data_IF_502465904953
#
_entry.id   IF_502465904953
#
_cell.length_a   1.000
_cell.length_b   1.000
_cell.length_c   1.000
_cell.angle_alpha   90.00
_cell.angle_beta   90.00
_cell.angle_gamma   90.00
#
_symmetry.space_group_name_H-M   'P 1'
#
loop_
_entity.id
_entity.type
_entity.pdbx_description
1 polymer ?
#
# COMPACT_ATOMS: atom_id res chain seq x y z
N UNK A 1 -28.98 -12.64 -19.97
CA UNK A 1 -28.84 -13.47 -21.33
C UNK A 1 -29.72 -13.26 -22.28
N UNK A 2 -31.40 -12.79 -21.71
CA UNK A 2 -32.30 -12.36 -22.49
C UNK A 2 -32.28 -11.31 -23.34
N UNK A 3 -31.73 -10.70 -22.60
CA UNK A 3 -31.95 -8.67 -23.51
C UNK A 3 -30.49 -8.59 -24.29
N UNK A 4 -29.48 -9.19 -24.52
CA UNK A 4 -28.57 -9.56 -25.45
C UNK A 4 -28.85 -10.11 -26.59
N UNK A 5 -29.98 -11.23 -26.36
CA UNK A 5 -30.44 -12.06 -27.41
C UNK A 5 -31.92 -11.05 -28.47
N UNK A 6 -32.46 -10.27 -27.81
CA UNK A 6 -33.20 -9.17 -28.20
C UNK A 6 -32.46 -8.05 -28.59
N UNK A 7 -31.52 -7.40 -28.51
CA UNK A 7 -30.63 -6.24 -29.37
C UNK A 7 -30.03 -6.94 -30.22
N UNK A 8 -29.64 -8.32 -30.36
CA UNK A 8 -28.92 -8.94 -31.54
C UNK A 8 -30.00 -9.43 -32.47
N UNK A 9 -31.32 -10.09 -32.20
CA UNK A 9 -32.66 -10.55 -33.42
C UNK A 9 -32.43 -9.67 -34.43
N UNK A 10 -32.39 -9.46 -35.52
CA UNK A 10 -32.84 -8.48 -36.60
C UNK A 10 -31.62 -8.29 -37.60
N UNK A 11 -30.33 -8.84 -36.89
CA UNK A 11 -29.21 -8.24 -37.39
C UNK A 11 -28.81 -9.11 -38.76
N UNK A 12 -28.04 -8.68 -39.39
CA UNK A 12 -27.86 -9.04 -40.90
C UNK A 12 -26.61 -10.18 -40.57
N UNK A 13 -26.81 -11.44 -41.50
CA UNK A 13 -25.80 -12.71 -41.19
C UNK A 13 -24.48 -11.87 -41.67
N UNK A 14 -23.81 -12.21 -40.78
CA UNK A 14 -22.42 -11.77 -40.57
C UNK A 14 -21.83 -9.92 -40.33
N UNK A 15 -22.99 -9.88 -39.66
CA UNK A 15 -22.74 -8.40 -39.13
C UNK A 15 -22.03 -8.06 -38.01
N UNK A 16 -21.95 -8.88 -37.07
CA UNK A 16 -20.99 -9.11 -35.87
C UNK A 16 -19.99 -9.50 -35.90
N UNK A 17 -19.07 -9.98 -36.98
CA UNK A 17 -17.88 -10.58 -37.50
C UNK A 17 -17.41 -9.54 -38.11
N UNK A 18 -18.39 -9.09 -38.90
CA UNK A 18 -17.99 -7.60 -40.10
C UNK A 18 -16.74 -6.71 -39.25
N UNK A 19 -17.95 -6.34 -37.91
CA UNK A 19 -17.46 -5.60 -36.92
C UNK A 19 -16.01 -6.28 -36.19
N UNK A 20 -16.13 -7.35 -35.58
CA UNK A 20 -14.74 -7.65 -35.11
C UNK A 20 -14.00 -7.84 -35.86
N UNK A 21 -13.48 -8.38 -37.06
CA UNK A 21 -12.72 -7.70 -38.06
C UNK A 21 -12.31 -6.46 -38.23
N UNK A 22 -12.87 -5.18 -38.06
CA UNK A 22 -12.79 -4.06 -37.65
C UNK A 22 -12.41 -3.63 -36.89
N UNK A 23 -12.21 -4.55 -35.90
CA UNK A 23 -12.12 -4.05 -34.35
C UNK A 23 -13.08 -2.79 -33.51
N UNK A 24 -14.45 -2.85 -34.36
CA UNK A 24 -15.45 -2.55 -33.86
C UNK A 24 -16.27 -3.33 -32.92
N UNK A 25 -16.77 -2.87 -31.72
CA UNK A 25 -17.91 -3.55 -31.04
C UNK A 25 -18.88 -2.73 -30.56
N UNK A 26 -20.34 -3.65 -30.96
CA UNK A 26 -21.32 -2.81 -31.10
C UNK A 26 -21.66 -2.33 -29.13
N UNK A 27 -21.83 -0.60 -28.69
CA UNK A 27 -22.09 -0.31 -27.64
C UNK A 27 -23.45 -1.32 -27.06
N UNK A 28 -24.54 -1.42 -27.76
CA UNK A 28 -25.44 -1.57 -27.11
C UNK A 28 -26.23 -3.02 -26.91
N UNK A 29 -25.24 -4.24 -28.05
CA UNK A 29 -25.04 -5.21 -27.66
C UNK A 29 -23.80 -6.39 -26.81
N UNK A 30 -23.95 -5.75 -25.84
CA UNK A 30 -22.53 -6.47 -24.77
C UNK A 30 -22.96 -8.10 -24.26
N UNK A 31 -22.01 -8.65 -23.96
CA UNK A 31 -22.71 -9.84 -23.61
C UNK A 31 -21.82 -9.16 -22.17
N UNK A 32 -20.95 -8.43 -21.67
CA UNK A 32 -21.00 -8.08 -19.92
C UNK A 32 -21.25 -6.87 -20.23
N UNK A 33 -21.74 -5.92 -19.47
CA UNK A 33 -22.38 -4.59 -19.18
C UNK A 33 -21.09 -3.96 -19.14
N UNK A 34 -20.32 -2.46 -19.66
CA UNK A 34 -19.10 -2.15 -19.07
C UNK A 34 -19.45 -1.06 -18.41
N UNK A 35 -20.95 -0.60 -17.64
CA UNK A 35 -21.62 0.13 -16.73
C UNK A 35 -22.19 -0.75 -15.79
N UNK A 36 -22.28 -0.82 -14.74
CA UNK A 36 -22.90 -1.55 -13.62
C UNK A 36 -23.47 -0.93 -12.67
N UNK A 37 -25.09 -1.00 -12.47
CA UNK A 37 -25.59 -0.70 -11.51
C UNK A 37 -25.57 -0.49 -10.12
N UNK A 38 -24.73 -1.44 -9.57
CA UNK A 38 -24.17 -1.46 -8.23
C UNK A 38 -23.06 -1.74 -8.18
N UNK A 39 -21.52 -0.68 -6.93
CA UNK A 39 -20.54 -1.08 -7.09
C UNK A 39 -19.82 -2.07 -6.50
N UNK A 40 -19.06 -2.37 -7.48
CA UNK A 40 -17.88 -3.65 -6.90
C UNK A 40 -16.75 -3.41 -7.07
N UNK A 41 -16.29 -4.17 -6.01
CA UNK A 41 -14.33 -4.31 -6.12
C UNK A 41 -14.37 -5.66 -6.54
N UNK A 42 -12.78 -5.70 -7.58
CA UNK A 42 -12.48 -7.01 -7.98
C UNK A 42 -11.55 -7.45 -6.97
N UNK A 43 -10.95 -6.68 -6.00
CA UNK A 43 -10.32 -7.22 -4.50
C UNK A 43 -10.41 -7.85 -3.58
N UNK A 44 -10.65 -8.64 -2.81
CA UNK A 44 -11.23 -9.05 -1.39
C UNK A 44 -10.50 -8.66 -0.41
N UNK A 45 -11.13 -8.46 0.59
CA UNK A 45 -10.28 -8.04 2.49
C UNK A 45 -9.65 -9.40 2.20
N UNK A 46 -8.24 -9.22 2.58
CA UNK A 46 -7.02 -10.23 3.27
C UNK A 46 -6.57 -9.19 4.27
N UNK A 47 -5.61 -10.98 5.10
CA UNK A 47 -4.96 -10.32 6.14
C UNK A 47 -3.44 -11.09 6.19
N UNK A 48 -2.25 -10.27 6.23
CA UNK A 48 -1.08 -10.95 6.39
C UNK A 48 -0.57 -10.79 7.35
N UNK A 49 0.28 -12.11 8.26
CA UNK A 49 0.42 -11.68 9.25
C UNK A 49 2.30 -11.32 9.75
N UNK A 50 2.14 -10.81 10.56
CA UNK A 50 3.58 -9.74 10.41
C UNK A 50 4.89 -11.39 10.83
N UNK A 51 4.01 -12.37 11.94
CA UNK A 51 5.29 -13.57 11.90
C UNK A 51 5.28 -14.21 11.16
N UNK A 52 4.88 -14.49 9.82
CA UNK A 52 4.69 -15.01 9.10
C UNK A 52 5.81 -14.53 7.84
N UNK A 53 5.69 -13.72 7.99
CA UNK A 53 6.04 -13.01 6.87
C UNK A 53 7.88 -12.63 7.58
N UNK A 54 7.67 -12.73 8.51
CA UNK A 54 9.24 -12.36 9.43
C UNK A 54 10.24 -13.63 9.23
N UNK A 55 9.09 -14.61 9.97
CA UNK A 55 10.02 -15.65 9.84
C UNK A 55 10.32 -16.45 8.34
N UNK A 56 9.95 -15.97 7.25
CA UNK A 56 10.14 -16.48 5.56
C UNK A 56 11.22 -15.51 5.79
N UNK A 57 11.29 -13.73 5.62
CA UNK A 57 12.53 -13.36 5.65
C UNK A 57 13.55 -13.89 6.47
N UNK A 58 13.20 -14.46 7.17
CA UNK A 58 14.47 -14.69 8.01
C UNK A 58 15.04 -15.59 7.56
N UNK A 59 14.12 -16.62 6.92
CA UNK A 59 14.79 -18.26 6.35
C UNK A 59 15.12 -18.00 4.74
N UNK A 60 15.29 -16.52 4.05
CA UNK A 60 15.86 -16.64 2.81
C UNK A 60 16.69 -15.95 3.01
N UNK A 61 17.25 -14.77 3.95
CA UNK A 61 18.56 -14.76 4.46
C UNK A 61 19.66 -16.09 4.13
N UNK A 62 19.13 -17.23 4.21
CA UNK A 62 20.23 -18.29 4.29
C UNK A 62 20.57 -19.00 3.02
N UNK A 63 19.80 -18.07 1.61
CA UNK A 63 19.74 -18.44 -0.16
C UNK A 63 19.39 -17.09 -0.57
N UNK A 64 19.06 -15.97 -0.03
CA UNK A 64 19.21 -14.88 -0.90
C UNK A 64 19.96 -13.77 -0.41
N UNK A 65 21.01 -13.16 -1.57
CA UNK A 65 22.12 -12.28 -0.61
C UNK A 65 21.42 -10.77 -1.35
N UNK A 66 21.98 -9.41 -0.99
CA UNK A 66 21.49 -8.24 -1.57
C UNK A 66 21.98 -8.05 -3.12
N UNK A 67 23.11 -8.76 -3.65
CA UNK A 67 23.52 -8.99 -4.69
C UNK A 67 22.29 -9.97 -5.63
N UNK A 68 21.94 -10.60 -5.26
CA UNK A 68 20.69 -11.73 -5.92
C UNK A 68 19.88 -10.90 -5.76
N UNK A 69 18.94 -10.57 -4.82
CA UNK A 69 18.00 -9.74 -5.01
C UNK A 69 17.57 -8.19 -4.87
N UNK A 70 18.82 -7.83 -4.93
CA UNK A 70 18.59 -6.23 -4.88
C UNK A 70 17.97 -6.10 -2.83
N UNK A 71 17.08 -6.87 -3.10
CA UNK A 71 15.93 -6.39 -1.90
C UNK A 71 15.74 -7.88 -1.45
N UNK A 72 15.17 -8.20 0.40
CA UNK A 72 14.59 -9.22 0.37
C UNK A 72 13.19 -8.63 0.74
N UNK A 73 12.20 -8.64 0.37
CA UNK A 73 10.96 -8.19 0.19
C UNK A 73 9.59 -9.50 -0.17
N UNK A 74 8.78 -9.67 0.95
CA UNK A 74 7.58 -10.25 0.59
C UNK A 74 6.41 -9.37 -0.09
N UNK A 75 5.83 -9.27 -0.74
CA UNK A 75 4.99 -9.12 -1.39
C UNK A 75 3.62 -9.24 -1.21
N UNK A 76 2.77 -8.25 -0.22
CA UNK A 76 1.77 -8.89 -0.14
C UNK A 76 0.46 -9.04 -1.01
N UNK A 77 0.24 -9.61 -1.78
CA UNK A 77 -0.75 -10.10 -2.70
C UNK A 77 -1.95 -10.73 -2.44
N UNK A 78 -2.79 -9.56 -2.95
CA UNK A 78 -4.20 -9.83 -2.68
C UNK A 78 -4.81 -11.65 -3.35
N UNK A 79 -5.51 -12.09 -2.68
CA UNK A 79 -5.59 -13.82 -3.17
C UNK A 79 -6.70 -13.44 -3.76
N UNK A 80 -7.04 -12.98 -5.13
CA UNK A 80 -7.72 -13.42 -6.29
C UNK A 80 -7.07 -13.61 -7.30
N UNK A 81 -8.03 -14.47 -8.09
CA UNK A 81 -7.36 -15.05 -9.09
C UNK A 81 -6.73 -14.23 -10.57
N UNK A 82 -5.00 -14.90 -10.55
CA UNK A 82 -4.17 -14.04 -11.52
C UNK A 82 -3.86 -13.18 -11.29
N UNK A 83 -3.53 -12.77 -10.08
CA UNK A 83 -3.02 -11.89 -9.52
C UNK A 83 -1.36 -12.17 -8.65
N UNK A 84 -0.96 -11.43 -8.91
CA UNK A 84 0.76 -11.78 -8.82
C UNK A 84 1.46 -10.88 -7.86
N UNK A 85 0.74 -9.56 -8.03
CA UNK A 85 1.19 -8.13 -7.37
C UNK A 85 0.67 -7.51 -6.51
N UNK A 86 -0.50 -6.88 -7.18
CA UNK A 86 -1.44 -5.60 -5.95
C UNK A 86 -1.86 -6.06 -4.57
N UNK A 87 -1.69 -5.51 -3.72
CA UNK A 87 -2.61 -5.90 -2.68
C UNK A 87 -4.10 -5.66 -2.72
N UNK A 88 -3.90 -3.92 -3.21
CA UNK A 88 -5.16 -3.72 -3.84
C UNK A 88 -5.11 -2.77 -5.07
N UNK A 89 -6.11 -2.55 -5.55
CA UNK A 89 -6.14 -1.80 -7.47
C UNK A 89 -5.27 -0.93 -7.55
N UNK A 90 -4.84 -0.38 -6.70
CA UNK A 90 -3.97 1.20 -6.64
C UNK A 90 -2.56 1.12 -5.80
N UNK A 91 -2.30 0.00 -4.87
CA UNK A 91 -1.90 -0.20 -4.16
C UNK A 91 -1.13 -1.24 -4.26
N UNK A 92 0.29 -1.40 -4.08
CA UNK A 92 1.07 -2.72 -3.68
C UNK A 92 1.68 -2.45 -1.66
N UNK A 93 1.30 -3.40 -1.53
CA UNK A 93 2.75 -3.30 0.16
C UNK A 93 3.57 -4.42 0.05
N UNK A 94 4.67 -4.26 0.74
CA UNK A 94 6.07 -5.48 0.74
C UNK A 94 6.20 -5.49 2.40
N UNK A 95 6.75 -6.29 3.16
CA UNK A 95 7.48 -6.78 3.96
C UNK A 95 8.59 -6.30 3.25
N UNK A 96 9.98 -5.81 4.07
CA UNK A 96 11.42 -6.02 3.68
C UNK A 96 12.44 -6.47 5.02
N UNK A 97 13.05 -6.53 4.89
CA UNK A 97 14.31 -6.95 5.85
C UNK A 97 15.72 -6.15 5.08
N UNK A 98 16.37 -5.89 6.20
CA UNK A 98 17.83 -5.97 5.61
C UNK A 98 18.65 -5.71 6.93
N UNK A 99 19.37 -6.77 7.10
CA UNK A 99 20.24 -7.08 7.96
C UNK A 99 21.94 -6.17 8.35
N UNK A 100 22.22 -6.27 9.57
CA UNK A 100 23.70 -5.39 9.49
C UNK A 100 24.33 -5.56 8.67
N UNK A 101 25.15 -4.52 7.86
CA UNK A 101 26.21 -4.34 7.25
C UNK A 101 25.94 -4.39 5.61
N UNK A 102 24.16 -4.45 5.74
CA UNK A 102 23.72 -4.57 4.25
C UNK A 102 23.02 -3.52 3.44
N UNK A 103 23.36 -2.92 2.37
CA UNK A 103 22.83 -1.85 1.62
C UNK A 103 22.58 -2.28 0.30
N UNK A 104 20.89 -1.87 0.18
CA UNK A 104 19.94 -1.89 -1.24
C UNK A 104 20.40 -0.58 -1.87
N UNK A 105 21.16 -1.32 -2.88
CA UNK A 105 21.21 0.17 -4.20
C UNK A 105 20.66 1.02 -4.32
N UNK A 106 20.68 1.81 -4.58
CA UNK A 106 20.21 3.25 -5.01
C UNK A 106 19.85 3.14 -6.30
N UNK A 107 18.71 3.61 -6.57
CA UNK A 107 17.22 4.07 -7.73
C UNK A 107 16.47 4.82 -7.70
N UNK A 108 15.82 5.09 -8.72
CA UNK A 108 14.01 6.09 -8.32
C UNK A 108 13.35 5.23 -9.66
N UNK A 109 12.41 5.80 -9.53
CA UNK A 109 11.22 5.31 -9.93
C UNK A 109 9.95 6.39 -9.97
N UNK A 110 8.67 6.15 -11.40
CA UNK A 110 8.43 7.17 -10.98
C UNK A 110 6.53 7.02 -10.03
N UNK A 111 6.75 5.59 -9.65
CA UNK A 111 5.69 5.66 -8.78
C UNK A 111 6.55 6.78 -6.91
N UNK A 112 5.45 7.18 -6.69
CA UNK A 112 5.15 7.51 -4.94
C UNK A 112 5.91 5.98 -3.82
N UNK A 113 6.69 6.13 -2.91
CA UNK A 113 6.74 4.81 -2.14
C UNK A 113 6.51 5.92 -0.84
N UNK A 114 6.67 5.26 0.27
CA UNK A 114 6.81 5.33 1.61
C UNK A 114 6.91 3.85 2.74
N UNK A 115 7.64 3.95 3.51
CA UNK A 115 8.56 2.80 4.39
C UNK A 115 7.53 3.21 6.12
N UNK A 116 6.87 2.18 6.47
CA UNK A 116 6.61 2.24 8.03
C UNK A 116 7.62 1.57 8.12
N UNK A 117 8.36 1.75 9.46
CA UNK A 117 9.33 1.11 10.33
C UNK A 117 8.89 0.03 10.91
N UNK A 118 8.73 -1.18 11.09
CA UNK A 118 8.28 -1.99 12.52
C UNK A 118 9.76 -2.43 13.42
N UNK A 119 10.70 -2.34 12.53
CA UNK A 119 12.03 -2.78 13.69
C UNK A 119 13.19 -2.21 13.66
N UNK A 120 13.93 -1.21 14.12
CA UNK A 120 15.23 -0.97 13.54
C UNK A 120 16.11 -0.20 14.65
N UNK A 121 17.15 -0.92 14.64
CA UNK A 121 18.47 -0.43 15.28
C UNK A 121 18.89 0.51 15.06
N UNK A 122 20.02 1.43 15.43
CA UNK A 122 20.87 2.50 14.96
C UNK A 122 21.71 2.16 14.06
N UNK A 123 22.00 3.67 13.50
CA UNK A 123 22.28 3.70 12.13
C UNK A 123 21.94 2.86 11.06
N UNK A 124 20.84 2.47 10.77
CA UNK A 124 20.03 2.29 10.45
C UNK A 124 19.30 3.81 9.23
N UNK A 125 19.38 3.82 7.87
CA UNK A 125 19.24 4.85 7.71
C UNK A 125 18.49 5.01 5.92
N UNK A 126 17.86 5.79 5.44
CA UNK A 126 17.34 6.18 3.83
C UNK A 126 18.25 7.08 3.45
N UNK A 127 18.86 6.98 2.12
CA UNK A 127 19.00 8.35 1.60
C UNK A 127 18.19 8.26 0.55
N UNK A 128 17.46 10.01 0.86
CA UNK A 128 16.75 10.31 -0.53
C UNK A 128 17.41 11.59 -1.12
N UNK A 129 17.92 11.43 -2.35
CA UNK A 129 18.88 12.91 -3.17
C UNK A 129 19.32 13.55 -2.55
N UNK A 130 20.81 12.54 -2.11
CA UNK A 130 21.74 12.52 -1.14
C UNK A 130 21.45 13.12 0.18
N UNK A 131 20.17 12.81 0.46
CA UNK A 131 20.20 13.74 2.13
C UNK A 131 20.30 12.03 2.86
N UNK A 132 20.93 11.95 4.11
CA UNK A 132 21.06 10.75 4.96
C UNK A 132 19.24 11.35 5.83
N UNK A 133 18.83 10.22 5.71
CA UNK A 133 17.64 10.28 6.63
C UNK A 133 17.41 8.89 7.61
N UNK A 134 17.86 9.39 8.88
CA UNK A 134 17.77 8.52 9.99
C UNK A 134 16.16 7.46 9.91
N UNK A 135 16.72 6.19 10.35
CA UNK A 135 14.78 5.43 10.70
C UNK A 135 15.18 5.32 11.91
N UNK A 136 14.06 5.23 13.16
CA UNK A 136 13.92 4.26 14.35
C UNK A 136 12.10 3.65 13.95
N UNK A 137 11.76 2.99 15.03
CA UNK A 137 10.48 2.20 15.38
C UNK A 137 9.80 2.99 15.06
N UNK A 138 8.50 2.44 14.50
CA UNK A 138 7.68 3.57 14.50
C UNK A 138 7.54 4.71 13.32
N UNK A 139 8.94 5.10 12.97
CA UNK A 139 8.55 6.08 11.79
C UNK A 139 8.24 5.91 10.54
N UNK A 140 7.40 7.04 9.87
CA UNK A 140 6.97 6.60 8.45
C UNK A 140 8.12 7.73 7.82
N UNK A 141 8.75 6.90 6.64
CA UNK A 141 9.43 7.92 5.89
C UNK A 141 8.91 7.89 4.69
N UNK A 142 9.16 9.12 3.49
CA UNK A 142 8.23 9.13 2.27
C UNK A 142 9.74 9.33 0.96
N UNK A 143 9.73 8.71 0.22
CA UNK A 143 10.23 8.61 -1.23
C UNK A 143 9.26 8.88 -1.95
N UNK A 144 8.89 10.32 -2.22
CA UNK A 144 8.46 10.67 -3.13
C UNK A 144 8.67 10.25 -4.69
N UNK A 145 7.88 10.28 -6.00
CA UNK A 145 8.07 9.98 -7.37
C UNK A 145 9.51 10.88 -8.05
N UNK A 146 10.01 9.99 -8.44
CA UNK A 146 11.39 10.15 -9.14
C UNK A 146 12.17 10.85 -8.55
N UNK A 147 12.85 10.38 -7.16
CA UNK A 147 13.56 10.61 -5.70
C UNK A 147 14.64 9.89 -5.77
N UNK A 148 16.31 9.89 -6.37
CA UNK A 148 16.61 8.81 -5.75
C UNK A 148 16.56 8.41 -4.45
N UNK A 149 16.93 6.87 -4.10
CA UNK A 149 16.98 6.78 -2.86
C UNK A 149 17.76 5.29 -2.60
N UNK A 150 18.47 5.00 -1.78
CA UNK A 150 18.93 3.59 -1.07
C UNK A 150 18.26 3.55 0.19
N UNK A 151 18.99 2.72 0.93
CA UNK A 151 18.97 2.20 2.09
C UNK A 151 20.05 1.31 3.36
N UNK A 152 20.48 1.64 3.92
CA UNK A 152 21.13 1.07 4.47
C UNK A 152 21.18 0.51 5.75
N UNK A 153 21.76 -0.46 6.69
CA UNK A 153 21.64 -0.79 8.34
C UNK A 153 23.45 -0.99 8.44
N UNK A 154 23.66 0.21 9.14
CA UNK A 154 25.11 -0.08 9.71
C UNK A 154 25.38 -0.64 10.90
N UNK A 155 24.12 -0.42 11.95
CA UNK A 155 23.95 -1.20 13.60
C UNK A 155 23.88 -2.43 13.45
N UNK A 156 23.49 -3.20 14.63
CA UNK A 156 23.89 -4.45 15.17
C UNK A 156 22.41 -5.30 15.18
N UNK A 157 21.21 -4.66 14.98
CA UNK A 157 20.06 -5.79 14.55
C UNK A 157 19.63 -5.34 13.26
N UNK A 158 18.76 -6.95 12.88
CA UNK A 158 18.31 -7.02 11.67
C UNK A 158 16.78 -5.43 11.96
N UNK A 159 16.77 -4.91 10.31
CA UNK A 159 16.11 -3.60 10.64
C UNK A 159 14.80 -4.54 9.16
N UNK A 160 13.41 -4.04 9.72
CA UNK A 160 12.17 -4.62 9.20
C UNK A 160 11.16 -3.20 9.26
N UNK A 161 10.89 -3.37 7.86
CA UNK A 161 9.50 -2.68 7.51
C UNK A 161 8.65 -2.72 6.47
N UNK A 162 7.78 -2.41 6.29
CA UNK A 162 6.79 -1.88 5.23
C UNK A 162 7.26 -1.25 4.59
N UNK A 163 6.80 -1.46 3.04
CA UNK A 163 7.21 -0.29 1.65
C UNK A 163 5.32 -0.37 1.44
N UNK A 164 5.13 0.78 0.83
CA UNK A 164 3.80 0.82 0.19
C UNK A 164 4.38 1.55 -1.12
N UNK A 165 3.86 1.30 -1.88
CA UNK A 165 3.83 2.27 -3.12
C UNK A 165 2.36 1.99 -4.25
N UNK A 166 2.64 2.62 -4.73
CA UNK A 166 1.04 3.19 -6.16
C UNK A 166 1.98 2.48 -6.96
N UNK A 167 2.90 1.48 -7.60
CA UNK A 167 2.92 0.78 -8.76
C UNK A 167 2.04 0.62 -9.84
N UNK A 168 1.11 -0.05 -8.93
CA UNK A 168 -0.20 -0.55 -9.66
C UNK A 168 -1.16 0.33 -10.44
N UNK A 169 -1.13 2.06 -9.88
CA UNK A 169 -1.95 2.91 -10.49
C UNK A 169 -0.97 3.37 -11.22
N UNK A 170 0.63 3.59 -11.29
CA UNK A 170 1.02 3.99 -12.62
C UNK A 170 1.57 3.54 -13.22
N UNK A 171 1.41 1.89 -13.33
CA UNK A 171 1.04 0.86 -14.50
C UNK A 171 -0.52 1.15 -15.05
N UNK A 172 -1.12 1.46 -14.26
CA UNK A 172 -2.06 1.22 -14.84
C UNK A 172 -2.67 2.56 -16.00
N UNK A 173 -1.89 3.79 -15.54
CA UNK A 173 -1.71 5.13 -16.54
C UNK A 173 -0.89 4.88 -17.09
N UNK A 174 0.16 3.41 -17.80
CA UNK A 174 1.32 3.67 -18.60
C UNK A 174 1.95 4.14 -18.46
N UNK A 175 2.56 4.88 -16.94
CA UNK A 175 3.59 6.04 -16.71
C UNK A 175 4.62 5.23 -15.59
N UNK A 176 5.01 3.98 -16.12
CA UNK A 176 5.87 3.38 -15.48
C UNK A 176 7.58 3.25 -15.76
N UNK A 177 8.38 3.83 -15.28
CA UNK A 177 9.53 4.13 -15.37
C UNK A 177 10.14 3.73 -13.94
N UNK A 178 11.59 3.12 -14.49
CA UNK A 178 12.67 2.96 -13.49
C UNK A 178 14.28 3.14 -13.66
N UNK A 179 15.06 3.61 -13.10
CA UNK A 179 15.74 3.75 -13.00
C UNK A 179 17.47 3.33 -11.73
N UNK A 180 18.00 2.33 -12.15
CA UNK A 180 18.81 2.21 -11.31
C UNK A 180 20.51 3.75 -11.17
N UNK A 181 20.42 3.90 -9.72
CA UNK A 181 21.86 4.63 -10.14
C UNK A 181 23.43 4.14 -10.76
N UNK A 182 23.80 5.71 -11.43
CA UNK A 182 24.98 4.84 -12.28
C UNK A 182 26.18 4.30 -11.59
N UNK A 183 26.55 4.57 -10.30
CA UNK A 183 27.39 4.34 -8.98
C UNK A 183 27.18 3.39 -8.42
N UNK A 184 25.97 2.61 -8.55
CA UNK A 184 25.21 1.53 -7.63
C UNK A 184 24.46 2.42 -6.51
N UNK A 185 25.38 3.37 -5.70
CA UNK A 185 24.98 3.44 -4.26
C UNK A 185 24.78 4.98 -4.51
N UNK A 186 23.78 5.74 -4.02
CA UNK A 186 24.10 7.41 -4.01
C UNK A 186 24.66 8.18 -2.99
N UNK A 187 25.49 8.48 -3.05
CA UNK A 187 26.35 9.35 -2.29
C UNK A 187 25.57 10.35 -0.99
N UNK A 188 25.93 10.41 0.61
CA UNK A 188 25.46 11.18 1.33
C UNK A 188 26.25 12.50 1.19
N UNK A 189 25.49 13.57 0.50
CA UNK A 189 25.77 14.96 0.39
C UNK A 189 25.64 15.78 2.23
N UNK A 190 24.21 15.45 2.64
CA UNK A 190 23.81 16.22 4.12
C UNK A 190 23.14 15.20 4.52
N UNK A 191 23.13 15.42 5.86
CA UNK A 191 22.45 14.36 7.22
C UNK A 191 21.43 15.74 7.92
N UNK A 192 20.36 15.27 7.45
CA UNK A 192 19.13 15.92 8.19
C UNK A 192 17.85 15.55 9.37
N UNK A 193 18.29 15.14 10.62
CA UNK A 193 17.50 14.26 11.54
C UNK A 193 16.21 14.65 11.44
N UNK A 194 15.79 16.06 11.06
CA UNK A 194 14.49 16.79 10.92
C UNK A 194 13.84 16.68 9.77
N UNK A 195 14.56 15.68 8.45
CA UNK A 195 14.13 15.91 7.43
C UNK A 195 12.43 15.75 7.03
N UNK A 196 11.95 16.98 6.22
CA UNK A 196 10.38 16.73 6.11
C UNK A 196 9.89 15.24 5.37
N UNK A 197 10.83 14.96 5.17
CA UNK A 197 10.33 12.83 4.26
C UNK A 197 10.32 12.13 5.59
N UNK A 198 10.69 12.26 6.84
CA UNK A 198 10.30 11.48 7.86
C UNK A 198 9.72 12.27 8.81
N UNK A 199 8.29 10.95 9.16
CA UNK A 199 7.47 11.55 10.53
C UNK A 199 7.98 10.57 11.67
N UNK A 200 8.19 11.08 12.60
CA UNK A 200 8.87 10.48 13.82
C UNK A 200 7.95 9.55 14.41
N UNK A 201 8.15 8.49 14.71
CA UNK A 201 7.16 7.45 15.89
C UNK A 201 6.33 8.29 16.51
N UNK A 202 7.35 8.48 17.51
CA UNK A 202 6.90 9.32 18.64
C UNK A 202 6.27 10.95 18.76
N UNK A 203 6.16 11.43 17.35
CA UNK A 203 5.73 12.56 17.68
C UNK A 203 4.35 12.44 16.93
N UNK A 204 4.17 11.11 15.94
CA UNK A 204 2.63 10.45 15.39
C UNK A 204 2.23 9.84 16.86
N UNK A 205 2.40 9.47 17.95
CA UNK A 205 2.25 8.91 18.86
C UNK A 205 1.23 9.83 20.07
N UNK A 206 2.39 10.94 20.13
CA UNK A 206 1.91 12.32 20.45
C UNK A 206 0.60 12.58 19.82
N UNK A 207 0.62 12.90 18.49
CA UNK A 207 -0.31 13.26 17.93
C UNK A 207 -1.72 12.57 17.87
N UNK A 208 -1.67 11.34 17.78
CA UNK A 208 -2.49 10.35 18.12
C UNK A 208 -3.38 10.07 19.52
N UNK A 209 -2.34 10.37 20.19
CA UNK A 209 -3.21 10.74 21.70
C UNK A 209 -3.80 11.86 21.79
N UNK A 210 -3.29 13.02 21.74
CA UNK A 210 -4.03 14.39 21.63
C UNK A 210 -5.58 13.78 20.48
N UNK A 211 -5.50 13.54 19.29
CA UNK A 211 -6.75 14.28 18.75
C UNK A 211 -7.36 12.59 18.19
N UNK A 212 -6.65 11.29 18.25
CA UNK A 212 -7.36 10.36 18.25
C UNK A 212 -6.90 9.64 16.69
N UNK A 213 -6.54 10.77 15.74
CA UNK A 213 -5.95 10.35 14.41
C UNK A 213 -5.10 11.51 13.51
N UNK A 214 -4.46 11.19 12.89
CA UNK A 214 -3.05 12.16 12.70
C UNK A 214 -2.99 12.35 11.37
N UNK A 215 -3.50 13.05 10.35
CA UNK A 215 -2.54 12.99 9.09
C UNK A 215 -1.48 13.03 8.93
N UNK A 216 -1.02 12.38 7.98
CA UNK A 216 0.77 12.21 7.89
C UNK A 216 0.58 12.69 6.61
N UNK A 217 1.52 13.65 6.27
CA UNK A 217 2.44 14.41 4.98
C UNK A 217 1.42 14.81 4.07
N UNK A 218 0.51 15.59 4.15
CA UNK A 218 -0.85 15.84 3.32
C UNK A 218 -0.66 15.91 2.12
N UNK A 219 0.22 16.64 1.63
CA UNK A 219 1.28 17.07 0.50
C UNK A 219 2.69 16.54 0.27
N UNK A 220 2.68 15.71 0.71
CA UNK A 220 3.96 14.31 0.23
C UNK A 220 3.80 13.85 -0.57
N UNK A 221 3.19 12.74 -0.60
CA UNK A 221 2.29 11.68 -1.44
C UNK A 221 1.28 12.13 -2.21
N UNK A 222 1.62 12.74 -3.55
CA UNK A 222 -0.02 13.01 -4.12
C UNK A 222 -1.11 11.77 -4.09
N UNK A 223 -0.81 10.31 -4.37
CA UNK A 223 -1.75 9.87 -4.84
C UNK A 223 -1.84 9.11 -3.64
N UNK A 224 -0.94 8.65 -2.35
CA UNK A 224 -1.20 8.47 -1.58
C UNK A 224 -1.50 8.75 -0.38
N UNK A 225 -2.76 8.59 0.60
CA UNK A 225 -3.09 9.21 1.88
C UNK A 225 -2.39 8.43 2.88
N UNK A 226 -1.84 8.70 4.42
CA UNK A 226 -1.41 8.29 5.38
C UNK A 226 -2.30 8.49 6.37
N UNK A 227 -2.61 8.15 7.53
CA UNK A 227 -3.33 8.49 8.95
C UNK A 227 -2.89 7.64 9.78
N UNK A 228 -2.01 8.32 11.32
CA UNK A 228 -2.16 7.35 11.89
C UNK A 228 -3.32 7.39 13.25
N UNK A 229 -3.61 6.42 13.58
CA UNK A 229 -4.97 6.24 14.24
C UNK A 229 -4.44 5.34 15.25
N UNK A 230 -4.79 6.20 16.93
CA UNK A 230 -5.06 5.99 18.17
C UNK A 230 -6.38 5.15 18.69
N UNK A 231 -6.55 4.58 19.14
CA UNK A 231 -7.48 3.66 20.05
C UNK A 231 -7.42 3.33 21.14
N UNK A 232 -8.09 3.40 21.79
CA UNK A 232 -8.65 3.28 23.29
C UNK A 232 -9.16 1.80 23.07
N UNK A 233 -9.48 1.24 24.70
CA UNK A 233 -10.19 -0.34 24.93
C UNK A 233 -11.18 0.04 24.14
N UNK A 234 -12.14 -0.96 23.71
CA UNK A 234 -13.57 -0.88 23.26
C UNK A 234 -13.96 0.53 22.11
N UNK A 235 -12.63 1.61 21.72
CA UNK A 235 -13.36 2.60 20.90
C UNK A 235 -12.98 1.99 19.43
N UNK A 236 -13.85 2.24 18.68
CA UNK A 236 -13.94 1.76 17.13
C UNK A 236 -13.87 2.96 16.72
N UNK A 237 -12.93 2.61 14.97
CA UNK A 237 -12.49 3.04 13.98
C UNK A 237 -13.19 2.37 12.97
N UNK A 238 -13.93 2.97 12.20
CA UNK A 238 -14.80 2.20 10.68
C UNK A 238 -15.20 2.69 9.92
N UNK A 239 -15.78 2.34 8.80
CA UNK A 239 -16.44 3.13 7.54
C UNK A 239 -17.36 2.30 7.35
N UNK A 240 -18.71 2.91 6.63
CA UNK A 240 -19.35 2.51 6.10
C UNK A 240 -19.01 2.43 4.13
N UNK A 241 -19.35 1.82 3.30
CA UNK A 241 -19.14 1.56 2.21
C UNK A 241 -18.40 2.55 1.52
N UNK A 242 -16.60 2.41 1.34
CA UNK A 242 -16.01 3.61 0.50
C UNK A 242 -15.55 3.28 -0.75
N UNK A 243 -15.56 4.38 -1.61
CA UNK A 243 -14.82 3.97 -2.87
C UNK A 243 -13.70 3.77 -2.85
N UNK A 244 -12.60 4.73 -1.96
CA UNK A 244 -10.99 4.46 -1.29
C UNK A 244 -10.83 2.87 -0.77
N UNK A 245 -9.08 1.76 -1.66
CA UNK A 245 -8.83 1.30 -0.78
C UNK A 245 -7.82 1.72 0.52
N UNK A 246 -7.85 0.68 1.27
CA UNK A 246 -7.23 1.24 2.56
C UNK A 246 -6.48 -0.18 3.23
N UNK A 247 -5.47 -0.08 3.50
CA UNK A 247 -4.81 -1.03 3.94
C UNK A 247 -4.51 -0.20 5.45
N UNK A 248 -4.14 -1.27 6.46
CA UNK A 248 -4.51 -0.67 7.46
C UNK A 248 -3.07 -1.73 8.59
N UNK A 249 -1.73 -1.40 9.17
CA UNK A 249 -1.18 -1.78 10.08
C UNK A 249 -1.23 -1.80 11.27
N UNK A 250 -0.87 -2.59 12.42
CA UNK A 250 -1.01 -2.49 13.36
C UNK A 250 0.23 -2.39 13.97
N UNK A 251 0.66 -0.83 14.64
CA UNK A 251 1.89 -0.66 14.97
C UNK A 251 2.45 -1.08 16.54
N UNK A 252 1.29 -0.85 17.31
CA UNK A 252 1.33 -1.04 18.74
C UNK A 252 -0.05 -1.74 19.20
N UNK A 253 0.00 -2.72 20.18
CA UNK A 253 -1.31 -3.10 20.96
C UNK A 253 -1.70 -4.28 19.91
N UNK A 254 -3.19 -4.58 20.52
CA UNK A 254 -3.53 -5.46 19.68
C UNK A 254 -5.14 -4.66 19.43
N UNK A 255 -5.80 -4.99 17.78
CA UNK A 255 -7.15 -4.64 17.42
C UNK A 255 -8.13 -5.85 17.20
N UNK A 256 -9.36 -5.91 17.18
CA UNK A 256 -10.30 -7.04 16.58
C UNK A 256 -10.73 -5.56 15.42
N UNK A 257 -10.67 -6.53 14.20
CA UNK A 257 -10.92 -6.36 12.88
C UNK A 257 -12.24 -7.04 12.32
N UNK A 258 -13.57 -6.38 11.91
CA UNK A 258 -14.73 -7.33 11.33
C UNK A 258 -14.57 -6.66 9.97
N UNK A 259 -14.36 -7.52 9.08
CA UNK A 259 -14.44 -7.04 7.38
C UNK A 259 -15.55 -7.76 6.77
N UNK A 260 -16.64 -7.07 6.40
CA UNK A 260 -17.40 -7.80 5.29
C UNK A 260 -16.84 -8.75 4.32
N UNK A 261 -17.21 -10.08 4.21
CA UNK A 261 -16.77 -10.87 3.44
C UNK A 261 -15.73 -11.26 3.95
N UNK A 262 -14.64 -11.31 5.28
CA UNK A 262 -13.66 -11.78 5.86
C UNK A 262 -14.10 -12.24 7.54
N UNK A 263 -15.05 -11.26 8.08
CA UNK A 263 -15.68 -11.50 8.88
C UNK A 263 -14.55 -11.04 10.49
N UNK A 264 -14.63 -11.92 11.20
CA UNK A 264 -13.94 -11.02 12.70
C UNK A 264 -12.58 -11.37 13.11
N UNK A 265 -11.49 -10.76 12.98
CA UNK A 265 -10.25 -11.55 13.36
C UNK A 265 -9.87 -10.36 14.32
N UNK A 266 -8.77 -10.99 15.15
CA UNK A 266 -8.01 -10.21 16.10
C UNK A 266 -6.57 -9.97 15.16
N UNK A 267 -5.90 -8.85 15.18
CA UNK A 267 -4.54 -8.49 14.69
C UNK A 267 -3.63 -7.85 15.75
N UNK A 268 -2.52 -8.16 15.84
CA UNK A 268 -1.28 -8.32 16.37
C UNK A 268 -0.19 -7.02 16.00
N UNK A 269 0.74 -6.25 16.34
CA UNK A 269 2.24 -5.64 15.88
C UNK A 269 2.22 -5.57 14.65
N UNK A 270 2.52 -5.31 13.88
CA UNK A 270 3.16 -5.59 12.50
C UNK A 270 2.19 -6.38 11.41
N UNK A 271 0.77 -6.79 12.03
CA UNK A 271 -0.04 -7.18 11.08
C UNK A 271 -0.74 -6.57 10.09
N UNK A 272 -0.78 -6.86 8.83
CA UNK A 272 -1.53 -5.72 7.85
C UNK A 272 -3.01 -6.80 7.22
N UNK A 273 -3.83 -5.45 7.29
CA UNK A 273 -4.96 -6.07 6.37
C UNK A 273 -5.47 -5.08 5.48
N UNK A 274 -5.89 -5.52 4.71
CA UNK A 274 -6.74 -4.44 3.17
C UNK A 274 -7.84 -4.73 3.32
N UNK A 275 -8.33 -3.87 3.25
CA UNK A 275 -9.98 -3.47 3.41
C UNK A 275 -10.54 -2.40 1.75
N UNK A 276 -10.32 -3.62 0.67
CA UNK A 276 -10.54 -2.57 -0.73
C UNK A 276 -12.11 -2.09 -0.72
N UNK A 277 -11.94 -0.99 -1.71
CA UNK A 277 -13.37 -0.39 -1.82
C UNK A 277 -14.54 -1.06 -2.03
N UNK A 278 -16.06 -0.57 -1.31
CA UNK A 278 -16.74 -0.87 -0.77
C UNK A 278 -17.63 -2.26 -0.08
N UNK A 279 -16.36 -2.10 1.15
CA UNK A 279 -17.16 -2.96 1.90
C UNK A 279 -16.92 -2.44 3.09
N UNK A 280 -17.95 -3.00 3.72
CA UNK A 280 -18.23 -2.34 5.62
C UNK A 280 -16.78 -3.05 6.39
N UNK A 281 -16.38 -2.25 7.14
CA UNK A 281 -15.39 -2.55 8.11
C UNK A 281 -15.72 -1.62 9.35
N UNK A 282 -15.29 -2.42 10.23
CA UNK A 282 -15.25 -2.23 11.88
C UNK A 282 -13.92 -2.56 12.86
N UNK A 283 -13.16 -1.14 13.00
CA UNK A 283 -11.91 -1.72 14.19
C UNK A 283 -11.96 -1.49 15.19
N UNK A 284 -11.80 -2.25 16.43
CA UNK A 284 -11.47 -2.17 17.66
C UNK A 284 -10.64 -2.01 18.22
N UNK A 285 -9.91 -1.23 19.49
CA UNK A 285 -9.18 -1.34 20.31
C UNK A 285 -8.84 -2.52 21.48
N UNK A 286 -8.05 -3.20 21.41
CA UNK A 286 -8.48 -4.33 22.27
C UNK A 286 -7.54 -3.74 23.50
N UNK A 287 -6.27 -3.34 23.30
CA UNK A 287 -5.36 -3.29 24.24
C UNK A 287 -5.72 -1.65 25.16
N UNK A 288 -5.15 -2.01 26.29
CA UNK A 288 -5.82 -0.23 26.80
C UNK A 288 -5.07 0.93 25.78
N UNK A 289 -3.82 0.61 25.29
CA UNK A 289 -4.01 1.56 23.62
C UNK A 289 -3.17 0.61 22.45
N UNK A 290 -4.04 1.13 21.90
CA UNK A 290 -3.72 0.54 19.93
C UNK A 290 -3.30 1.08 19.06
N UNK A 291 -2.37 0.89 18.36
CA UNK A 291 -2.33 1.93 17.03
C UNK A 291 -2.61 1.22 15.89
N UNK A 292 -2.53 2.30 14.61
CA UNK A 292 -2.74 1.82 13.44
C UNK A 292 -2.23 2.85 12.65
N UNK A 293 -1.32 2.51 11.60
CA UNK A 293 -1.36 3.50 10.38
C UNK A 293 -2.57 3.08 9.41
N UNK A 294 -2.69 3.73 8.88
CA UNK A 294 -3.65 3.64 7.46
C UNK A 294 -3.31 4.29 6.48
N UNK A 295 -3.05 3.51 5.06
CA UNK A 295 -2.66 3.77 4.22
C UNK A 295 -3.73 3.66 2.98
N UNK A 296 -3.60 4.61 2.40
CA UNK A 296 -5.25 4.98 1.54
C UNK A 296 -4.69 5.28 0.27
N UNK A 297 -5.56 5.33 -1.02
CA UNK A 297 -5.62 5.79 -2.42
C UNK A 297 -6.60 7.08 -2.75
N UNK A 298 -7.46 7.16 -1.07
CA UNK A 298 -7.85 8.13 -1.33
C UNK A 298 -7.91 9.28 -1.94
N UNK A 299 -6.53 9.80 -2.38
CA UNK A 299 -6.09 11.72 -2.72
C UNK A 299 -6.77 11.04 -4.12
N UNK A 300 -6.45 10.25 -4.61
CA UNK A 300 -6.66 9.43 -6.28
C UNK A 300 -8.07 10.03 -6.84
N UNK A 301 -8.73 9.34 -5.76
CA UNK A 301 -10.19 9.75 -5.31
C UNK A 301 -10.53 10.85 -5.42
N UNK A 302 -10.29 11.92 -4.12
CA UNK A 302 -10.47 13.17 -4.00
C UNK A 302 -10.23 14.28 -5.95
N UNK A 303 -8.82 13.76 -6.25
CA UNK A 303 -8.21 14.50 -7.58
C UNK A 303 -9.46 14.38 -8.50
N UNK A 304 -9.86 13.19 -8.45
CA UNK A 304 -10.93 12.69 -9.72
C UNK A 304 -12.33 12.94 -9.30
N UNK A 305 -12.42 13.67 -8.29
CA UNK A 305 -13.68 13.76 -7.81
C UNK A 305 -15.22 13.16 -8.02
N UNK A 306 -14.48 11.67 -7.04
CA UNK A 306 -15.32 10.26 -6.97
C UNK A 306 -15.50 10.48 -5.29
N UNK A 307 -15.41 11.21 -4.73
CA UNK A 307 -15.30 11.42 -3.28
C UNK A 307 -17.07 11.16 -2.81
N UNK A 308 -17.96 12.11 -3.62
CA UNK A 308 -19.03 12.52 -3.06
C UNK A 308 -20.36 11.22 -4.14
N UNK A 309 -19.95 10.27 -4.44
CA UNK A 309 -20.98 8.95 -5.49
C UNK A 309 -21.66 8.82 -4.29
N UNK A 310 -21.42 8.50 -2.99
CA UNK A 310 -22.35 8.08 -2.10
C UNK A 310 -23.09 8.54 -0.94
N UNK A 311 -22.80 9.69 -1.34
CA UNK A 311 -23.85 10.29 -0.35
C UNK A 311 -25.39 10.91 -0.45
N UNK A 312 -25.67 10.72 -1.65
CA UNK A 312 -27.16 10.55 -2.33
C UNK A 312 -28.01 9.29 -2.39
#
# INVERSE_FOLDING_TARGET
MSDFLKMTSGAPEGFFEGLEGKALSPGWAKKKPQMWPEPRSRYVPAVWRYADARAALDQACNFVSPEQAERRNLILVNPIEDNIYPTCRHLVGAYQLVLPGETARSHRHSPNALRLVLDAGSETFTIVNGVKVDVAEGDVVLTPSWHWHGHSNFGDEPAFWLDFLDVPLVQNLESMFFENHPERDESVASHEPDSPLRHKGVDLVAGMRERGTVEIAPEGLKTIGLHAIGLTQGQSHGSERRIDNNIYVVTAGEVRINVENLGALTLERGDVVVVPCWHEYNIEGCSSWSQLVRVTDEPVMKALGFVNVMQS
#
